data_IF_450879809596
#
_entry.id   IF_450879809596
#
_cell.length_a   1.000
_cell.length_b   1.000
_cell.length_c   1.000
_cell.angle_alpha   90.00
_cell.angle_beta   90.00
_cell.angle_gamma   90.00
#
_symmetry.space_group_name_H-M   'P 1'
#
loop_
_entity.id
_entity.type
_entity.pdbx_description
1 polymer ?
#
# COMPACT_ATOMS: atom_id res chain seq x y z
N UNK A 1 57.81 53.31 18.57
CA UNK A 1 56.17 53.66 18.04
C UNK A 1 56.14 52.89 17.24
N UNK A 2 54.76 51.58 17.61
CA UNK A 2 54.18 51.49 16.07
C UNK A 2 54.57 50.26 15.28
N UNK A 3 54.36 49.05 15.43
CA UNK A 3 53.26 48.56 15.20
C UNK A 3 53.12 47.32 14.98
N UNK A 4 52.47 46.22 16.31
CA UNK A 4 52.66 44.66 15.84
C UNK A 4 51.09 44.06 15.42
N UNK A 5 51.35 44.10 14.24
CA UNK A 5 50.01 43.21 13.78
C UNK A 5 49.48 41.99 14.38
N UNK A 6 48.82 41.84 15.11
CA UNK A 6 48.24 40.05 15.48
C UNK A 6 47.72 39.90 14.63
N UNK A 7 47.40 38.64 13.67
CA UNK A 7 46.86 38.19 12.86
C UNK A 7 46.21 37.09 13.58
N UNK A 8 44.72 37.32 14.04
CA UNK A 8 44.06 36.11 14.67
C UNK A 8 43.77 34.83 13.57
N UNK A 9 44.07 33.65 14.15
CA UNK A 9 43.80 32.80 13.05
C UNK A 9 42.53 32.60 13.55
N UNK A 10 41.95 32.38 12.13
CA UNK A 10 40.13 32.01 12.64
C UNK A 10 40.25 29.74 12.58
N UNK A 11 40.37 29.59 13.82
CA UNK A 11 40.26 28.01 13.90
C UNK A 11 38.86 27.62 13.37
N UNK A 12 38.46 27.24 12.20
CA UNK A 12 36.95 26.97 12.05
C UNK A 12 37.17 25.32 12.48
N UNK A 13 36.17 25.45 13.57
CA UNK A 13 35.96 24.50 14.52
C UNK A 13 35.18 23.01 13.66
N UNK A 14 36.05 22.24 13.43
CA UNK A 14 35.33 21.05 12.94
C UNK A 14 34.43 20.77 14.21
N UNK A 15 33.13 20.88 14.54
CA UNK A 15 32.25 20.05 14.93
C UNK A 15 32.15 18.55 14.57
N UNK A 16 32.07 17.63 15.37
CA UNK A 16 31.71 16.50 14.62
C UNK A 16 30.04 16.26 14.88
N UNK A 17 29.75 16.29 13.65
CA UNK A 17 28.62 16.14 12.51
C UNK A 17 28.09 14.62 13.46
N UNK A 18 27.60 14.37 14.22
CA UNK A 18 26.59 13.02 14.51
C UNK A 18 26.62 12.08 13.70
N UNK A 19 26.93 10.93 13.36
CA UNK A 19 27.15 9.84 11.98
C UNK A 19 25.60 9.82 11.24
N UNK A 20 24.81 10.20 11.80
CA UNK A 20 23.37 9.81 11.46
C UNK A 20 22.75 11.23 10.79
N UNK A 21 23.63 12.64 10.78
CA UNK A 21 23.85 13.40 9.57
C UNK A 21 24.66 13.68 8.64
N UNK A 22 24.86 12.03 8.45
CA UNK A 22 25.61 11.89 6.89
C UNK A 22 24.19 12.06 5.76
N UNK A 23 24.44 13.43 5.06
CA UNK A 23 23.97 14.12 3.86
C UNK A 23 24.30 12.70 3.48
N UNK A 24 23.29 11.90 2.94
CA UNK A 24 23.61 10.96 1.09
C UNK A 24 23.80 12.22 0.63
N UNK A 25 25.48 12.17 -0.51
CA UNK A 25 25.68 12.93 -1.49
C UNK A 25 24.19 12.56 -2.65
N UNK A 26 23.83 13.72 -2.42
CA UNK A 26 22.71 13.59 -3.62
C UNK A 26 22.95 13.47 -5.11
N UNK A 27 23.71 12.76 -4.95
CA UNK A 27 23.59 11.64 -6.23
C UNK A 27 22.08 10.83 -6.50
N UNK A 28 21.04 11.31 -6.16
CA UNK A 28 19.80 11.18 -6.34
C UNK A 28 19.77 10.38 -7.95
N UNK A 29 19.85 9.00 -7.46
CA UNK A 29 20.06 8.31 -9.16
C UNK A 29 18.39 8.14 -9.61
N UNK A 30 18.58 8.94 -11.03
CA UNK A 30 16.92 9.17 -11.08
C UNK A 30 16.41 8.23 -11.57
N UNK A 31 15.42 7.50 -11.57
CA UNK A 31 15.53 5.89 -12.12
C UNK A 31 14.60 6.47 -13.19
N UNK A 32 15.73 5.68 -14.66
CA UNK A 32 15.26 5.45 -16.11
C UNK A 32 13.87 4.73 -16.37
N UNK A 33 12.97 5.41 -16.86
CA UNK A 33 11.56 5.15 -17.19
C UNK A 33 11.91 4.72 -18.35
N UNK A 34 10.76 3.66 -18.42
CA UNK A 34 10.82 3.06 -20.22
C UNK A 34 9.35 3.03 -20.17
N UNK A 35 8.97 3.13 -21.64
CA UNK A 35 7.42 2.62 -21.97
C UNK A 35 6.90 1.18 -21.22
N UNK A 36 5.60 1.36 -20.89
CA UNK A 36 5.05 -0.10 -20.32
C UNK A 36 4.92 -0.82 -21.31
N UNK A 37 5.30 -0.62 -22.62
CA UNK A 37 4.68 -1.87 -23.77
C UNK A 37 6.51 -2.43 -23.76
N UNK A 38 7.24 -1.29 -23.41
CA UNK A 38 8.75 -1.90 -23.93
C UNK A 38 9.24 -2.46 -22.49
N UNK A 39 8.85 -2.77 -21.61
CA UNK A 39 8.96 -2.85 -20.12
C UNK A 39 9.50 -4.86 -19.94
N UNK A 40 10.36 -5.32 -19.22
CA UNK A 40 10.27 -6.63 -18.52
C UNK A 40 8.90 -7.00 -18.05
N UNK A 41 8.80 -8.27 -18.14
CA UNK A 41 7.46 -8.15 -17.32
C UNK A 41 7.74 -9.81 -16.52
N UNK A 42 7.41 -9.71 -15.08
CA UNK A 42 7.17 -11.15 -14.21
C UNK A 42 5.62 -11.23 -14.04
N UNK A 43 5.37 -12.52 -14.65
CA UNK A 43 4.10 -13.21 -14.11
C UNK A 43 3.67 -13.71 -13.13
N UNK A 44 3.51 -13.58 -11.91
CA UNK A 44 3.05 -14.44 -10.91
C UNK A 44 1.72 -15.26 -11.21
N UNK A 45 1.21 -16.42 -11.37
CA UNK A 45 -0.22 -16.85 -11.68
C UNK A 45 -1.04 -18.19 -11.11
N UNK A 46 -2.19 -17.81 -10.20
CA UNK A 46 -2.47 -18.25 -9.47
C UNK A 46 -2.75 -20.04 -10.01
N UNK A 47 -2.45 -20.78 -9.46
CA UNK A 47 -2.68 -22.48 -9.76
C UNK A 47 -3.46 -22.87 -8.70
N UNK A 48 -3.99 -22.39 -7.87
CA UNK A 48 -4.45 -23.29 -6.87
C UNK A 48 -5.88 -23.84 -7.39
N UNK A 49 -6.82 -24.74 -6.90
CA UNK A 49 -7.54 -25.19 -7.05
C UNK A 49 -9.01 -24.61 -7.65
N UNK A 50 -9.27 -23.40 -7.04
CA UNK A 50 -9.81 -22.52 -7.15
C UNK A 50 -10.26 -22.13 -8.61
N UNK A 51 -8.84 -22.08 -9.12
CA UNK A 51 -8.98 -21.56 -10.52
C UNK A 51 -8.97 -22.39 -11.54
N UNK A 52 -9.18 -23.52 -11.45
CA UNK A 52 -9.59 -24.88 -12.40
C UNK A 52 -10.46 -24.45 -13.39
N UNK A 53 -10.22 -25.28 -14.97
CA UNK A 53 -10.86 -24.80 -15.92
C UNK A 53 -11.28 -23.34 -16.57
N UNK A 54 -12.16 -22.51 -16.85
CA UNK A 54 -12.30 -21.48 -17.18
C UNK A 54 -11.24 -20.01 -16.56
N UNK A 55 -11.04 -20.35 -15.28
CA UNK A 55 -10.37 -19.54 -14.63
C UNK A 55 -9.14 -19.55 -15.11
N UNK A 56 -8.31 -20.76 -15.14
CA UNK A 56 -6.87 -21.03 -15.55
C UNK A 56 -6.47 -20.54 -17.19
N UNK A 57 -7.56 -21.20 -17.86
CA UNK A 57 -7.13 -20.46 -19.25
C UNK A 57 -7.57 -19.63 -19.54
N UNK A 58 -8.15 -18.64 -18.82
CA UNK A 58 -8.23 -16.66 -18.96
C UNK A 58 -7.03 -16.35 -18.76
N UNK A 59 -6.45 -16.69 -17.71
CA UNK A 59 -4.87 -16.23 -17.09
C UNK A 59 -4.02 -16.83 -17.61
N UNK A 60 -4.09 -17.80 -18.23
CA UNK A 60 -3.59 -18.42 -19.39
C UNK A 60 -3.36 -17.07 -20.55
N UNK A 61 -4.44 -16.85 -21.45
CA UNK A 61 -4.94 -16.13 -22.76
C UNK A 61 -4.25 -14.90 -22.20
N UNK A 62 -4.46 -14.08 -20.76
CA UNK A 62 -3.90 -12.80 -20.47
C UNK A 62 -2.41 -12.96 -20.08
N UNK A 63 -1.63 -13.84 -19.92
CA UNK A 63 0.08 -14.03 -19.62
C UNK A 63 0.33 -13.88 -21.07
N UNK A 64 0.25 -15.07 -21.94
CA UNK A 64 0.18 -15.11 -23.33
C UNK A 64 -0.08 -14.02 -24.25
N UNK A 65 -0.91 -13.37 -24.15
CA UNK A 65 -0.91 -11.69 -24.61
C UNK A 65 -0.24 -10.90 -24.16
N UNK A 66 0.04 -11.16 -22.84
CA UNK A 66 0.76 -9.42 -22.54
C UNK A 66 2.15 -9.47 -22.90
N UNK A 67 2.96 -11.27 -22.89
CA UNK A 67 3.92 -11.50 -22.91
C UNK A 67 4.34 -11.30 -24.81
N UNK A 68 3.03 -11.29 -25.74
CA UNK A 68 3.05 -11.11 -27.01
C UNK A 68 4.26 -10.34 -27.95
N UNK A 69 5.54 -10.91 -28.08
CA UNK A 69 6.23 -9.60 -28.66
C UNK A 69 7.99 -9.47 -27.58
N UNK A 70 7.62 -9.79 -26.43
CA UNK A 70 8.61 -9.60 -25.05
C UNK A 70 9.43 -11.13 -25.14
N UNK A 71 11.11 -11.00 -25.32
CA UNK A 71 11.74 -11.90 -24.89
C UNK A 71 11.88 -12.32 -23.91
N UNK A 72 12.05 -11.78 -22.39
CA UNK A 72 12.45 -11.66 -21.19
C UNK A 72 11.72 -12.18 -19.99
N UNK A 73 10.44 -12.27 -20.61
CA UNK A 73 9.16 -11.86 -19.16
C UNK A 73 9.43 -13.46 -19.07
N UNK A 74 9.19 -13.24 -17.66
CA UNK A 74 9.43 -14.76 -16.83
C UNK A 74 7.94 -15.33 -16.46
N UNK A 75 7.51 -16.13 -15.74
CA UNK A 75 6.30 -16.98 -15.64
C UNK A 75 6.09 -17.55 -13.99
N UNK A 76 5.74 -17.91 -13.07
CA UNK A 76 6.00 -18.97 -12.12
C UNK A 76 4.58 -19.42 -11.62
N UNK A 77 4.16 -20.30 -11.76
CA UNK A 77 2.88 -21.02 -10.96
C UNK A 77 3.01 -20.88 -9.54
N UNK A 78 2.11 -20.06 -9.18
CA UNK A 78 2.31 -20.37 -7.43
C UNK A 78 0.53 -20.55 -6.84
N UNK A 79 0.71 -21.28 -5.25
CA UNK A 79 -0.32 -21.96 -4.62
C UNK A 79 0.04 -22.03 -3.11
N UNK A 80 -0.31 -23.05 -2.82
CA UNK A 80 0.84 -23.72 -1.32
C UNK A 80 1.97 -24.24 -1.83
N UNK A 81 2.55 -24.31 -3.22
CA UNK A 81 3.67 -24.39 -3.76
C UNK A 81 4.10 -23.31 -4.59
N UNK A 82 5.54 -22.49 -4.64
CA UNK A 82 5.63 -22.08 -5.81
C UNK A 82 6.70 -22.38 -6.87
N UNK A 83 6.48 -22.44 -8.07
CA UNK A 83 7.83 -23.32 -8.58
C UNK A 83 8.58 -22.77 -9.09
N UNK A 84 10.03 -22.93 -9.75
CA UNK A 84 10.71 -21.66 -10.49
C UNK A 84 10.19 -20.97 -11.75
N UNK A 85 10.57 -19.67 -11.57
CA UNK A 85 10.26 -19.04 -12.99
C UNK A 85 10.66 -19.75 -13.87
N UNK A 86 10.05 -19.78 -15.73
CA UNK A 86 10.08 -20.30 -16.22
C UNK A 86 9.99 -18.73 -17.74
N UNK A 87 11.18 -19.25 -18.67
CA UNK A 87 11.15 -18.04 -19.03
C UNK A 87 10.49 -18.26 -21.14
N UNK A 88 10.48 -19.60 -21.25
CA UNK A 88 9.49 -20.28 -22.19
C UNK A 88 7.88 -20.53 -21.98
N UNK A 89 7.34 -19.25 -21.96
CA UNK A 89 6.29 -18.94 -21.41
C UNK A 89 5.06 -20.33 -22.04
N UNK A 90 5.43 -20.23 -23.58
CA UNK A 90 4.47 -21.58 -24.37
C UNK A 90 4.74 -22.61 -23.34
N UNK A 91 5.83 -23.21 -22.65
CA UNK A 91 6.05 -24.16 -22.46
C UNK A 91 5.39 -24.69 -20.72
N UNK A 92 5.05 -23.86 -20.44
CA UNK A 92 4.22 -24.09 -19.47
C UNK A 92 3.21 -24.34 -19.32
N UNK A 93 3.54 -25.50 -17.73
CA UNK A 93 1.95 -26.42 -17.38
C UNK A 93 0.60 -25.80 -17.13
N UNK A 94 0.02 -24.99 -17.87
CA UNK A 94 -1.26 -24.23 -17.03
C UNK A 94 -2.41 -25.44 -17.03
N UNK A 95 -2.44 -25.79 -15.31
CA UNK A 95 -3.13 -26.39 -14.38
C UNK A 95 -2.74 -26.27 -13.20
N UNK A 96 -4.04 -26.51 -12.56
CA UNK A 96 -4.33 -26.33 -11.22
C UNK A 96 -3.29 -27.65 -9.89
N UNK A 97 -2.07 -27.24 -10.37
CA UNK A 97 -0.95 -28.23 -9.60
C UNK A 97 -0.57 -27.67 -8.12
N UNK A 98 -1.10 -26.37 -7.94
CA UNK A 98 -0.16 -26.00 -6.35
C UNK A 98 -0.66 -26.08 -5.26
N UNK A 99 -1.71 -26.28 -5.49
CA UNK A 99 -3.00 -26.93 -4.01
C UNK A 99 -3.45 -25.63 -3.69
N UNK A 100 -3.47 -25.30 -2.79
CA UNK A 100 -4.37 -23.84 -1.61
C UNK A 100 -3.81 -22.38 -2.55
N UNK A 101 -4.55 -21.37 -1.52
CA UNK A 101 -3.98 -20.38 -1.90
C UNK A 101 -3.09 -19.52 -1.43
N UNK A 102 -1.99 -19.54 -1.30
CA UNK A 102 -1.05 -18.83 -0.82
C UNK A 102 0.14 -18.08 -1.30
N UNK A 103 -0.26 -16.99 -1.83
CA UNK A 103 0.53 -16.15 -2.45
C UNK A 103 2.09 -15.47 -1.39
N UNK A 104 2.20 -15.91 -0.32
CA UNK A 104 3.62 -15.87 0.12
C UNK A 104 4.47 -16.55 -0.25
N UNK A 105 4.32 -17.98 -0.85
CA UNK A 105 5.30 -18.37 -1.05
C UNK A 105 5.94 -18.06 -2.65
N UNK A 106 5.25 -17.11 -3.29
CA UNK A 106 5.69 -16.69 -4.41
C UNK A 106 7.21 -15.69 -3.35
N UNK A 107 6.75 -15.33 -2.50
CA UNK A 107 7.93 -13.81 -1.99
C UNK A 107 8.82 -14.73 -1.21
N UNK A 108 8.36 -15.95 -0.58
CA UNK A 108 9.34 -16.95 -0.09
C UNK A 108 10.25 -17.60 -1.55
N UNK A 109 10.14 -17.86 -2.51
CA UNK A 109 10.69 -18.70 -3.49
C UNK A 109 11.93 -17.74 -3.90
N UNK A 110 13.16 -17.46 -3.06
CA UNK A 110 14.24 -17.22 -4.07
C UNK A 110 14.24 -16.56 -5.50
N UNK A 111 14.51 -17.37 -6.21
CA UNK A 111 14.33 -17.10 -7.88
C UNK A 111 13.13 -16.82 -8.03
N UNK A 112 12.31 -16.71 -7.64
CA UNK A 112 10.86 -15.58 -7.86
C UNK A 112 11.33 -14.56 -7.46
N UNK A 113 11.78 -14.16 -6.65
CA UNK A 113 11.69 -12.78 -5.81
C UNK A 113 13.04 -11.79 -6.32
N UNK A 114 14.16 -13.14 -6.98
CA UNK A 114 14.98 -12.38 -7.90
C UNK A 114 14.77 -12.09 -9.67
N UNK A 115 13.97 -12.57 -9.95
CA UNK A 115 13.23 -12.28 -11.37
C UNK A 115 11.93 -11.28 -11.19
N UNK A 116 11.47 -10.84 -9.84
CA UNK A 116 10.58 -9.97 -9.65
C UNK A 116 11.50 -9.09 -9.84
N UNK A 117 12.33 -8.48 -8.97
CA UNK A 117 13.67 -8.21 -8.64
C UNK A 117 14.23 -7.11 -10.03
N UNK A 118 14.54 -7.99 -11.01
CA UNK A 118 14.76 -8.06 -12.88
C UNK A 118 14.09 -7.46 -13.48
N UNK A 119 12.62 -7.43 -12.88
CA UNK A 119 11.68 -6.74 -13.40
C UNK A 119 11.31 -5.49 -13.88
N UNK A 120 10.55 -4.67 -15.17
CA UNK A 120 10.21 -3.49 -14.45
C UNK A 120 8.89 -3.47 -14.27
N UNK A 121 7.90 -4.79 -14.43
CA UNK A 121 6.40 -4.75 -13.71
C UNK A 121 6.47 -6.22 -13.14
N UNK A 122 5.66 -6.21 -12.42
CA UNK A 122 5.25 -7.44 -12.09
C UNK A 122 3.45 -7.87 -12.11
N UNK A 123 2.69 -8.90 -12.53
CA UNK A 123 2.14 -9.31 -12.72
C UNK A 123 1.80 -10.42 -11.36
N UNK A 124 0.60 -10.15 -10.81
CA UNK A 124 -0.02 -11.26 -9.52
C UNK A 124 -1.44 -11.38 -10.26
N UNK A 125 -1.96 -12.66 -10.83
CA UNK A 125 -2.88 -13.09 -11.48
C UNK A 125 -3.64 -14.12 -10.35
N UNK A 126 -5.05 -13.80 -10.28
CA UNK A 126 -5.84 -14.53 -8.92
C UNK A 126 -7.13 -14.58 -9.17
N UNK A 127 -8.00 -15.55 -8.01
CA UNK A 127 -9.20 -15.22 -8.56
C UNK A 127 -9.68 -14.48 -7.15
N UNK A 128 -9.17 -14.16 -6.48
CA UNK A 128 -9.17 -13.39 -5.64
C UNK A 128 -9.04 -13.31 -3.87
N UNK A 129 -8.90 -14.55 -3.67
CA UNK A 129 -9.26 -14.33 -2.13
C UNK A 129 -8.17 -15.16 -1.11
N UNK A 130 -7.90 -14.22 0.04
CA UNK A 130 -6.56 -15.19 1.06
C UNK A 130 -7.29 -14.53 2.52
N UNK A 131 -6.58 -15.72 3.07
CA UNK A 131 -6.80 -15.25 4.50
C UNK A 131 -5.76 -14.68 5.00
N UNK A 132 -4.77 -14.87 4.59
CA UNK A 132 -3.40 -14.42 5.35
C UNK A 132 -2.55 -13.01 5.30
N UNK A 133 -3.48 -11.77 4.47
CA UNK A 133 -3.19 -10.59 4.14
C UNK A 133 -2.10 -9.94 5.12
N UNK A 134 -1.81 -9.65 6.69
CA UNK A 134 -0.99 -9.40 7.03
C UNK A 134 0.12 -10.27 7.15
N UNK A 135 0.56 -11.89 7.19
CA UNK A 135 1.71 -12.12 6.73
C UNK A 135 2.06 -11.83 5.27
N UNK A 136 1.34 -11.74 3.69
CA UNK A 136 1.55 -11.08 2.81
C UNK A 136 2.17 -9.49 2.88
N UNK A 137 0.88 -8.89 3.80
CA UNK A 137 1.91 -7.41 3.46
C UNK A 137 3.11 -7.32 4.46
N UNK A 138 3.74 -8.11 5.16
CA UNK A 138 5.01 -8.28 5.94
C UNK A 138 5.99 -8.40 5.18
N UNK A 139 5.45 -9.50 3.97
CA UNK A 139 6.80 -10.19 3.49
C UNK A 139 6.81 -9.36 1.92
N UNK A 140 6.02 -8.85 2.07
CA UNK A 140 6.20 -7.62 0.80
C UNK A 140 7.10 -6.60 1.28
N UNK A 141 6.72 -6.07 2.52
CA UNK A 141 7.49 -5.15 2.94
C UNK A 141 9.17 -5.23 2.83
N UNK A 142 9.27 -6.84 3.77
CA UNK A 142 10.64 -7.28 4.28
C UNK A 142 11.77 -7.34 2.85
N UNK A 143 11.01 -8.18 1.48
CA UNK A 143 11.24 -8.22 0.57
C UNK A 143 11.53 -7.11 -0.49
N UNK A 144 11.15 -5.88 -0.24
CA UNK A 144 10.84 -4.57 -0.60
C UNK A 144 10.33 -5.11 -2.32
N UNK A 145 8.99 -5.70 -2.51
CA UNK A 145 8.47 -6.04 -3.41
C UNK A 145 7.65 -4.85 -3.82
N UNK A 146 7.22 -4.22 -3.02
CA UNK A 146 6.29 -3.21 -2.72
C UNK A 146 7.09 -2.02 -3.84
N UNK A 147 8.20 -2.01 -3.94
CA UNK A 147 9.06 -0.88 -4.86
C UNK A 147 8.79 -1.09 -6.88
N UNK A 148 8.43 -2.26 -6.66
CA UNK A 148 8.23 -2.45 -7.93
C UNK A 148 6.74 -2.18 -8.38
N UNK A 149 6.65 -1.67 -9.35
CA UNK A 149 5.18 -1.58 -10.32
C UNK A 149 4.39 -3.25 -10.37
N UNK A 150 3.17 -2.90 -9.90
CA UNK A 150 2.48 -4.07 -9.82
C UNK A 150 1.42 -3.84 -10.30
N UNK A 151 0.99 -5.12 -10.53
CA UNK A 151 -0.52 -5.13 -11.66
C UNK A 151 -1.34 -6.58 -11.13
N UNK A 152 -2.03 -6.18 -10.30
CA UNK A 152 -3.36 -7.12 -9.77
C UNK A 152 -4.33 -7.61 -10.77
N UNK A 153 -4.19 -9.13 -11.16
CA UNK A 153 -5.35 -9.50 -12.09
C UNK A 153 -6.25 -10.48 -11.61
N UNK A 154 -7.59 -9.87 -11.46
CA UNK A 154 -8.40 -10.76 -11.15
C UNK A 154 -9.69 -11.82 -12.06
N UNK A 155 -9.41 -12.15 -11.91
CA UNK A 155 -10.10 -12.87 -13.13
C UNK A 155 -11.03 -13.57 -12.36
N UNK A 156 -12.31 -13.62 -12.90
CA UNK A 156 -13.47 -14.07 -12.06
C UNK A 156 -15.26 -14.00 -12.69
N UNK A 157 -16.00 -14.21 -12.30
CA UNK A 157 -17.39 -14.15 -12.58
C UNK A 157 -17.53 -12.54 -12.14
N UNK A 158 -18.15 -11.85 -12.98
CA UNK A 158 -18.53 -10.80 -12.20
C UNK A 158 -19.70 -10.71 -11.03
N UNK A 159 -19.89 -9.80 -9.93
CA UNK A 159 -20.72 -10.25 -8.91
C UNK A 159 -21.68 -8.59 -9.60
N UNK A 160 -22.98 -8.38 -8.62
CA UNK A 160 -23.91 -7.13 -9.02
C UNK A 160 -22.70 -5.90 -9.07
N UNK A 161 -21.78 -5.83 -8.30
CA UNK A 161 -21.31 -4.27 -8.51
C UNK A 161 -19.81 -4.97 -8.38
N UNK A 162 -18.66 -3.83 -8.44
CA UNK A 162 -17.40 -4.00 -8.85
C UNK A 162 -16.64 -4.43 -6.96
N UNK A 163 -17.61 -3.25 -6.03
CA UNK A 163 -17.11 -3.23 -4.13
C UNK A 163 -17.61 -4.72 -4.22
N UNK A 164 -18.40 -5.62 -4.73
CA UNK A 164 -18.38 -7.07 -3.77
C UNK A 164 -16.78 -8.12 -4.22
N UNK A 165 -16.54 -7.97 -5.06
CA UNK A 165 -15.25 -8.37 -5.40
C UNK A 165 -14.30 -8.68 -4.00
N UNK A 166 -13.81 -9.64 -4.28
CA UNK A 166 -12.73 -9.87 -3.14
C UNK A 166 -11.12 -9.70 -4.00
N UNK A 167 -10.79 -8.45 -3.46
CA UNK A 167 -9.29 -7.83 -3.38
C UNK A 167 -8.74 -8.09 -2.62
N UNK A 168 -8.90 -9.10 -1.23
CA UNK A 168 -7.74 -9.09 -0.34
C UNK A 168 -6.45 -9.41 -1.22
N UNK A 169 -6.34 -10.25 -1.76
CA UNK A 169 -4.90 -11.12 -2.66
C UNK A 169 -4.05 -9.41 -2.55
N UNK A 170 -4.92 -8.57 -3.39
CA UNK A 170 -4.23 -7.11 -3.86
C UNK A 170 -4.22 -6.13 -3.02
N UNK A 171 -4.80 -6.20 -1.68
CA UNK A 171 -5.08 -5.19 -0.66
C UNK A 171 -3.71 -4.74 -0.22
N UNK A 172 -2.54 -5.98 0.40
CA UNK A 172 -1.39 -5.92 0.54
C UNK A 172 -0.66 -5.18 -0.35
N UNK A 173 -0.40 -5.09 -1.24
CA UNK A 173 0.76 -4.24 -1.92
C UNK A 173 0.00 -2.42 -2.34
N UNK A 174 -1.81 -2.85 -3.15
CA UNK A 174 -2.39 -1.51 -3.42
C UNK A 174 -2.68 -0.70 -2.12
N UNK A 175 -2.20 -1.29 -0.61
CA UNK A 175 -2.14 -0.29 0.45
C UNK A 175 -0.68 0.58 0.35
N UNK A 176 0.60 -0.43 -0.28
CA UNK A 176 2.02 -0.57 0.38
C UNK A 176 2.81 0.20 -1.18
N UNK A 177 2.53 -0.18 -1.95
CA UNK A 177 3.28 0.12 -3.50
C UNK A 177 3.48 1.43 -3.70
N UNK A 178 4.17 2.11 -4.78
CA UNK A 178 4.03 3.59 -4.81
C UNK A 178 3.12 3.49 -6.59
N UNK A 179 3.38 2.44 -7.52
CA UNK A 179 2.62 2.19 -8.43
C UNK A 179 2.10 0.75 -8.51
N UNK A 180 0.58 0.82 -8.60
CA UNK A 180 -0.44 -0.20 -8.45
C UNK A 180 -1.04 0.08 -9.60
N UNK A 181 -2.08 -1.50 -9.92
CA UNK A 181 -3.04 -1.28 -10.96
C UNK A 181 -3.73 -2.39 -10.33
N UNK A 182 -5.17 -2.30 -10.26
CA UNK A 182 -6.12 -3.45 -10.40
C UNK A 182 -7.00 -3.80 -11.62
N UNK A 183 -7.21 -4.53 -12.09
CA UNK A 183 -7.60 -5.01 -13.16
C UNK A 183 -8.50 -6.38 -12.64
N UNK A 184 -9.71 -6.24 -13.57
CA UNK A 184 -10.30 -7.69 -13.30
C UNK A 184 -10.70 -8.53 -14.59
N UNK A 185 -10.62 -9.26 -14.54
CA UNK A 185 -10.98 -10.45 -16.40
C UNK A 185 -12.51 -10.96 -16.31
N UNK A 186 -13.59 -10.51 -16.79
CA UNK A 186 -14.63 -11.46 -16.51
C UNK A 186 -14.25 -12.72 -17.16
N UNK A 187 -15.15 -13.50 -16.34
CA UNK A 187 -14.70 -14.92 -16.68
C UNK A 187 -15.91 -15.17 -18.16
N UNK A 188 -17.16 -14.50 -18.35
CA UNK A 188 -18.09 -14.78 -19.05
C UNK A 188 -17.89 -13.90 -20.50
N UNK A 189 -17.67 -12.96 -20.14
CA UNK A 189 -17.29 -12.24 -21.50
C UNK A 189 -15.99 -11.78 -21.90
N UNK A 190 -14.79 -11.87 -21.07
CA UNK A 190 -13.53 -11.78 -21.35
C UNK A 190 -12.61 -10.14 -21.49
N UNK A 191 -13.99 -9.62 -20.84
CA UNK A 191 -14.15 -8.06 -21.11
C UNK A 191 -13.05 -7.80 -19.61
N UNK A 192 -11.52 -6.69 -19.72
CA UNK A 192 -11.35 -6.50 -19.09
C UNK A 192 -11.65 -4.82 -18.03
N UNK A 193 -11.26 -4.73 -17.34
CA UNK A 193 -12.26 -3.83 -16.47
C UNK A 193 -10.85 -3.07 -15.51
N UNK A 194 -10.47 -1.58 -15.47
CA UNK A 194 -9.59 -1.12 -14.95
C UNK A 194 -10.31 -0.71 -13.42
N UNK A 195 -10.11 -1.34 -11.96
CA UNK A 195 -10.90 -1.15 -11.23
C UNK A 195 -10.33 0.03 -10.38
N UNK A 196 -9.00 0.20 -10.29
CA UNK A 196 -8.36 1.00 -9.75
C UNK A 196 -6.71 0.82 -9.91
N UNK A 197 -5.86 2.03 -9.59
CA UNK A 197 -4.48 2.53 -10.37
C UNK A 197 -3.89 3.69 -9.60
N UNK A 198 -2.98 3.68 -9.21
CA UNK A 198 -2.17 4.54 -8.34
C UNK A 198 -0.84 4.56 -8.77
N UNK A 199 0.08 6.05 -8.60
CA UNK A 199 1.20 6.05 -9.57
C UNK A 199 1.15 6.54 -10.50
N UNK A 200 1.97 6.17 -11.53
CA UNK A 200 2.29 5.92 -12.88
C UNK A 200 1.01 5.33 -13.90
N UNK A 201 0.19 4.39 -13.20
CA UNK A 201 -1.01 3.76 -13.18
C UNK A 201 -2.35 4.84 -13.45
N UNK A 202 -2.12 5.60 -12.52
CA UNK A 202 -3.31 6.62 -12.50
C UNK A 202 -3.83 7.46 -13.34
N UNK A 203 -3.75 7.73 -14.57
CA UNK A 203 -4.03 7.83 -15.80
C UNK A 203 -4.76 7.48 -16.39
N UNK A 204 -4.78 5.67 -16.15
CA UNK A 204 -6.05 4.57 -17.13
C UNK A 204 -7.02 4.68 -15.96
N UNK A 205 -7.21 4.87 -15.33
CA UNK A 205 -8.24 5.09 -14.27
C UNK A 205 -9.32 6.21 -14.38
N UNK A 206 -9.01 7.74 -14.74
CA UNK A 206 -9.43 8.80 -15.07
C UNK A 206 -10.41 8.45 -16.78
N UNK A 207 -11.18 7.60 -16.70
CA UNK A 207 -12.07 7.70 -17.94
C UNK A 207 -13.59 8.71 -17.73
N UNK A 208 -14.03 9.29 -16.59
CA UNK A 208 -14.37 10.24 -16.64
C UNK A 208 -14.21 11.36 -15.05
N UNK A 209 -14.42 12.33 -15.74
CA UNK A 209 -14.06 13.67 -14.56
C UNK A 209 -13.15 13.30 -12.88
N UNK A 210 -11.84 14.14 -13.24
CA UNK A 210 -10.87 14.44 -12.35
C UNK A 210 -11.20 13.74 -10.71
N UNK A 211 -10.64 13.49 -10.21
CA UNK A 211 -10.21 13.46 -8.86
C UNK A 211 -11.04 12.83 -7.20
N UNK A 212 -11.96 12.08 -7.89
CA UNK A 212 -12.95 11.14 -6.97
C UNK A 212 -12.36 10.26 -7.00
N UNK A 213 -12.40 8.95 -5.82
CA UNK A 213 -12.68 7.85 -6.07
C UNK A 213 -13.39 6.86 -7.26
N UNK A 214 -13.21 6.02 -7.89
CA UNK A 214 -13.89 5.76 -8.52
C UNK A 214 -15.13 4.91 -8.01
N UNK A 215 -16.46 5.30 -8.56
CA UNK A 215 -17.77 4.93 -8.01
C UNK A 215 -17.60 3.25 -8.26
N UNK A 216 -17.77 2.50 -7.17
CA UNK A 216 -17.62 0.79 -7.26
C UNK A 216 -18.87 0.16 -7.12
N UNK A 217 -20.23 1.84 -7.21
CA UNK A 217 -21.54 0.69 -6.97
C UNK A 217 -21.85 0.34 -7.87
N UNK A 218 -21.65 0.61 -9.45
CA UNK A 218 -21.97 -0.05 -10.99
C UNK A 218 -20.62 -0.20 -11.57
N UNK A 219 -21.13 -1.68 -12.67
CA UNK A 219 -19.67 -2.26 -13.73
C UNK A 219 -19.64 -0.63 -14.68
N UNK A 220 -20.72 0.02 -14.98
CA UNK A 220 -21.03 0.72 -16.12
C UNK A 220 -20.09 1.90 -15.83
N UNK A 221 -19.63 2.46 -14.95
CA UNK A 221 -18.50 3.62 -14.34
C UNK A 221 -17.24 2.92 -14.32
N UNK A 222 -16.78 1.74 -14.37
CA UNK A 222 -15.87 0.87 -14.51
C UNK A 222 -15.31 0.90 -15.89
N UNK A 223 -13.86 1.30 -16.02
CA UNK A 223 -13.37 1.64 -17.47
C UNK A 223 -13.36 0.15 -18.12
N UNK A 224 -14.58 -0.48 -19.20
CA UNK A 224 -14.08 -1.72 -19.81
C UNK A 224 -13.28 -1.46 -20.82
N UNK A 225 -12.43 -2.51 -21.16
CA UNK A 225 -11.66 -3.17 -22.55
C UNK A 225 -11.64 -4.30 -22.45
N UNK A 226 -11.65 -4.33 -23.91
CA UNK A 226 -12.84 -5.89 -25.21
C UNK A 226 -11.20 -6.67 -25.02
N UNK A 227 -9.96 -6.72 -24.59
CA UNK A 227 -8.86 -7.58 -24.26
C UNK A 227 -7.90 -6.62 -24.18
N UNK A 228 -6.73 -7.44 -24.04
CA UNK A 228 -5.55 -6.95 -23.55
C UNK A 228 -4.58 -6.17 -24.56
N UNK A 229 -5.44 -6.50 -25.63
CA UNK A 229 -4.56 -5.28 -27.02
C UNK A 229 -4.69 -4.19 -26.62
N UNK A 230 -6.49 -3.79 -26.59
CA UNK A 230 -6.77 -2.69 -26.28
C UNK A 230 -6.33 -2.13 -24.88
N UNK A 231 -5.93 -2.91 -23.94
CA UNK A 231 -5.16 -2.05 -22.17
C UNK A 231 -3.93 -1.55 -22.96
N UNK A 232 -3.26 -2.41 -24.28
CA UNK A 232 -1.90 -1.86 -23.83
C UNK A 232 -1.71 -0.64 -25.30
N UNK A 233 -2.87 -0.57 -25.80
CA UNK A 233 -2.78 0.77 -26.61
C UNK A 233 -3.29 1.77 -25.89
N UNK A 234 -4.13 1.61 -24.91
CA UNK A 234 -4.79 2.35 -23.62
C UNK A 234 -3.18 3.06 -22.97
N UNK A 235 -2.50 2.24 -22.81
CA UNK A 235 -1.16 2.57 -22.17
C UNK A 235 -0.17 3.08 -22.89
N UNK A 236 -0.01 2.76 -24.28
CA UNK A 236 0.52 3.51 -25.13
C UNK A 236 -0.24 5.01 -25.60
N UNK A 237 -1.31 5.72 -26.08
CA UNK A 237 -2.30 6.34 -25.97
C UNK A 237 -2.02 7.39 -24.79
N UNK A 238 -1.95 6.59 -23.65
CA UNK A 238 -1.50 8.14 -22.17
C UNK A 238 -0.26 7.54 -21.82
N UNK A 239 0.70 7.37 -22.44
CA UNK A 239 2.18 7.05 -22.16
C UNK A 239 2.87 7.04 -21.35
N UNK A 240 1.79 5.93 -20.84
CA UNK A 240 2.36 5.34 -19.45
C UNK A 240 3.87 5.00 -19.66
N UNK A 241 4.49 5.27 -18.64
CA UNK A 241 5.88 4.90 -18.18
C UNK A 241 6.28 4.70 -17.01
N UNK A 242 7.30 3.52 -16.33
CA UNK A 242 7.57 2.71 -15.39
C UNK A 242 8.67 3.13 -15.24
N UNK A 243 9.38 2.79 -13.83
CA UNK A 243 11.01 2.48 -13.70
C UNK A 243 11.61 1.37 -13.86
N UNK A 244 12.85 1.60 -14.78
CA UNK A 244 13.19 0.37 -15.12
C UNK A 244 14.43 0.02 -14.21
N UNK A 245 13.96 -1.76 -13.72
CA UNK A 245 14.69 -2.45 -13.15
C UNK A 245 16.10 -2.39 -12.35
N UNK A 246 16.90 -2.07 -13.65
CA UNK A 246 18.52 -1.38 -13.96
C UNK A 246 18.95 -0.09 -13.39
N UNK A 247 18.19 0.55 -12.95
CA UNK A 247 17.94 2.09 -12.51
C UNK A 247 17.39 1.94 -11.58
N UNK A 248 16.27 1.37 -10.67
CA UNK A 248 15.33 1.53 -9.93
C UNK A 248 16.69 1.24 -8.45
N UNK A 249 16.33 2.33 -7.18
CA UNK A 249 17.14 2.31 -6.46
C UNK A 249 16.74 0.73 -5.78
N UNK A 250 17.98 0.15 -5.17
CA UNK A 250 17.91 -1.81 -4.19
C UNK A 250 17.58 -0.88 -3.11
N UNK A 251 15.88 -0.82 -2.87
CA UNK A 251 15.64 -0.33 -1.50
C UNK A 251 16.42 -1.42 -0.03
N UNK A 252 17.07 -0.94 0.46
CA UNK A 252 17.55 -1.62 1.54
C UNK A 252 16.07 -1.91 2.80
N UNK A 253 15.81 -2.67 2.93
CA UNK A 253 14.16 -3.10 3.71
C UNK A 253 13.91 -2.41 4.34
N UNK A 254 12.44 -1.62 4.55
CA UNK A 254 11.88 -1.21 5.85
C UNK A 254 12.00 0.42 5.36
N UNK A 255 12.85 0.96 4.34
CA UNK A 255 12.11 2.14 3.55
C UNK A 255 10.68 2.17 2.71
N UNK A 256 10.03 3.02 3.40
CA UNK A 256 8.22 3.30 2.51
C UNK A 256 8.45 4.24 1.86
N UNK A 257 8.47 4.32 0.20
CA UNK A 257 8.77 5.52 -0.49
C UNK A 257 6.68 5.70 -0.63
N UNK A 258 6.86 7.68 -0.81
CA UNK A 258 5.63 7.89 -1.01
C UNK A 258 5.40 8.04 -2.08
N UNK A 259 5.98 7.70 -3.09
CA UNK A 259 5.81 8.06 -4.70
C UNK A 259 6.87 9.07 -5.39
N UNK A 260 7.67 9.24 -6.25
CA UNK A 260 8.67 10.31 -7.14
C UNK A 260 8.12 11.38 -6.90
N UNK A 261 6.77 11.82 -7.34
CA UNK A 261 6.14 12.75 -7.49
C UNK A 261 6.31 13.92 -6.08
N UNK A 262 5.89 13.04 -5.38
CA UNK A 262 5.63 13.32 -3.50
C UNK A 262 7.02 13.32 -3.21
N UNK A 263 8.01 12.87 -3.41
CA UNK A 263 9.12 13.11 -2.95
C UNK A 263 10.27 13.98 -3.64
N UNK A 264 9.94 14.15 -5.03
CA UNK A 264 10.50 14.97 -5.60
C UNK A 264 10.17 16.58 -5.33
N UNK A 265 8.43 16.63 -4.54
CA UNK A 265 7.82 18.01 -4.23
C UNK A 265 8.24 18.30 -2.70
N UNK A 266 9.19 17.05 -2.45
CA UNK A 266 8.94 17.26 -0.34
C UNK A 266 10.48 16.25 -0.30
N UNK A 267 11.37 16.77 -1.13
CA UNK A 267 12.44 16.08 -0.93
C UNK A 267 13.17 16.50 0.84
N UNK A 268 13.00 16.97 1.57
CA UNK A 268 13.40 17.33 3.46
C UNK A 268 12.71 17.11 3.65
N UNK A 269 11.39 16.97 3.36
CA UNK A 269 10.40 16.50 4.53
C UNK A 269 9.93 14.95 4.63
N UNK A 270 10.53 14.14 3.23
CA UNK A 270 10.82 13.00 3.74
C UNK A 270 11.46 12.31 4.92
N UNK A 271 12.32 13.20 5.28
CA UNK A 271 13.25 13.46 6.56
C UNK A 271 12.43 13.49 7.93
N UNK A 272 11.92 14.60 7.44
CA UNK A 272 11.04 14.95 8.52
C UNK A 272 9.61 14.40 9.27
N UNK A 273 9.36 13.50 8.38
CA UNK A 273 8.45 13.07 8.20
C UNK A 273 8.63 11.62 8.93
N UNK A 274 9.63 11.16 8.62
CA UNK A 274 10.35 9.76 9.11
C UNK A 274 10.87 9.83 10.49
N UNK A 275 10.99 11.25 10.80
CA UNK A 275 11.59 11.93 11.89
C UNK A 275 10.76 11.87 13.12
N UNK A 276 9.46 12.52 12.85
CA UNK A 276 7.94 12.73 13.36
C UNK A 276 7.38 11.20 13.48
N UNK A 277 7.03 10.50 12.86
CA UNK A 277 6.81 9.31 12.64
C UNK A 277 7.67 8.34 13.64
N UNK A 278 9.01 8.18 13.88
CA UNK A 278 10.05 7.52 14.63
C UNK A 278 9.29 8.49 15.94
N UNK A 279 9.95 9.52 16.14
CA UNK A 279 9.58 10.64 17.24
C UNK A 279 8.15 10.25 18.09
N UNK A 280 7.00 10.13 17.23
CA UNK A 280 5.38 9.74 17.71
C UNK A 280 5.57 8.01 18.37
N UNK A 281 6.02 7.14 17.91
CA UNK A 281 6.87 5.72 17.92
C UNK A 281 7.33 5.99 19.28
N UNK A 282 8.27 6.93 19.58
CA UNK A 282 9.08 6.48 20.62
C UNK A 282 8.42 7.06 22.09
N UNK A 283 7.87 8.48 21.52
CA UNK A 283 6.47 8.58 22.68
C UNK A 283 5.26 7.65 23.19
N UNK A 284 5.07 6.83 22.47
CA UNK A 284 3.89 5.27 22.35
C UNK A 284 4.81 4.14 23.20
N UNK A 285 6.34 4.12 22.77
CA UNK A 285 7.00 3.11 23.67
C UNK A 285 6.77 3.81 25.09
N UNK A 286 7.88 4.96 25.24
CA UNK A 286 7.67 5.64 26.19
C UNK A 286 6.69 5.94 27.39
N UNK A 287 5.34 5.99 26.52
CA UNK A 287 3.75 5.47 27.31
C UNK A 287 3.80 3.98 27.75
N UNK A 288 4.18 3.12 27.21
CA UNK A 288 4.24 1.35 27.25
C UNK A 288 4.84 0.65 28.38
N UNK A 289 6.22 1.81 28.51
CA UNK A 289 7.14 1.03 29.72
C UNK A 289 7.09 1.96 30.66
N UNK A 290 5.86 3.23 31.00
CA UNK A 290 5.44 3.67 31.76
C UNK A 290 4.28 2.89 32.93
N UNK A 291 4.71 1.67 33.18
CA UNK A 291 4.01 0.80 34.16
C UNK A 291 2.25 1.19 34.55
N UNK A 292 1.46 1.73 33.44
CA UNK A 292 0.54 1.67 34.14
C UNK A 292 -0.69 0.56 33.59
N UNK A 293 -0.37 -0.42 34.64
CA UNK A 293 -1.40 -1.39 34.61
C UNK A 293 -2.83 -1.11 34.81
N UNK A 294 -3.47 -2.02 33.76
CA UNK A 294 -5.01 -2.43 34.03
C UNK A 294 -5.33 -2.31 35.26
N UNK A 295 -4.32 -2.22 36.60
CA UNK A 295 -4.94 -2.54 37.74
C UNK A 295 -5.15 -0.98 38.58
N UNK A 296 -5.25 0.15 38.12
CA UNK A 296 -5.44 1.45 38.66
C UNK A 296 -7.15 2.39 37.77
N UNK A 297 -7.14 0.94 36.33
CA UNK A 297 -8.64 1.17 36.34
C UNK A 297 -9.47 0.36 36.27
N UNK A 298 -9.27 -0.52 37.57
CA UNK A 298 -10.46 -1.21 38.12
C UNK A 298 -10.82 -1.13 39.64
N UNK A 299 -10.41 0.09 39.77
CA UNK A 299 -11.25 1.07 40.47
C UNK A 299 -12.53 1.79 40.16
N UNK A 300 -13.74 0.85 39.78
CA UNK A 300 -15.84 0.93 39.29
C UNK A 300 -15.41 2.11 40.24
N UNK A 301 -15.85 2.83 39.35
CA UNK A 301 -16.35 4.76 39.40
C UNK A 301 -18.10 3.86 39.51
N UNK A 302 -18.55 4.17 40.62
CA UNK A 302 -20.21 3.97 41.20
C UNK A 302 -20.96 4.90 39.57
N UNK A 303 -20.50 5.96 38.56
CA UNK A 303 -21.01 6.12 36.86
C UNK A 303 -21.18 5.14 36.38
N UNK A 304 -20.60 3.54 36.11
CA UNK A 304 -20.76 3.19 35.17
C UNK A 304 -22.17 2.05 35.66
N UNK A 305 -22.18 2.10 36.66
CA UNK A 305 -23.39 1.33 37.05
C UNK A 305 -25.02 2.07 36.92
N UNK A 306 -24.62 3.30 36.64
CA UNK A 306 -26.02 3.63 36.32
C UNK A 306 -26.39 4.61 34.74
N UNK A 307 -25.30 4.24 34.01
CA UNK A 307 -25.59 4.50 32.51
C UNK A 307 -26.29 2.95 32.06
N UNK A 308 -26.84 1.67 32.76
CA UNK A 308 -27.14 0.77 31.70
C UNK A 308 -28.96 1.66 31.74
N UNK A 309 -29.20 2.01 31.52
CA UNK A 309 -30.80 2.71 30.99
C UNK A 309 -30.47 3.65 29.85
N UNK A 310 -30.30 3.51 28.70
CA UNK A 310 -30.59 4.50 27.42
C UNK A 310 -31.02 3.80 26.25
N UNK A 311 -32.10 3.99 25.38
CA UNK A 311 -32.51 3.27 24.66
C UNK A 311 -31.57 2.94 23.24
N UNK A 312 -31.91 2.47 22.39
CA UNK A 312 -32.12 2.36 20.95
C UNK A 312 -32.39 3.43 19.63
N UNK A 313 -31.34 3.79 19.19
CA UNK A 313 -31.86 4.51 17.97
C UNK A 313 -31.63 6.01 17.93
N UNK A 314 -30.66 6.64 17.64
CA UNK A 314 -30.25 8.04 17.18
C UNK A 314 -28.77 8.08 16.76
N UNK A 315 -28.67 9.06 15.78
CA UNK A 315 -27.30 9.50 15.56
C UNK A 315 -26.87 10.30 16.87
N UNK A 316 -25.56 9.86 17.16
CA UNK A 316 -24.59 10.68 18.13
C UNK A 316 -24.74 11.92 17.76
N UNK A 317 -24.94 13.33 18.92
CA UNK A 317 -24.02 14.78 18.26
C UNK A 317 -22.84 14.72 18.61
N UNK A 318 -22.03 15.44 17.88
CA UNK A 318 -20.55 15.85 18.88
C UNK A 318 -20.29 16.38 20.07
N UNK A 319 -21.60 17.07 20.26
CA UNK A 319 -21.25 17.66 21.91
C UNK A 319 -21.90 16.39 22.62
N UNK A 320 -22.02 14.79 22.56
CA UNK A 320 -22.34 14.01 23.61
C UNK A 320 -20.39 13.58 24.50
N UNK A 321 -19.34 13.87 23.33
CA UNK A 321 -18.26 13.46 23.95
C UNK A 321 -17.86 14.28 25.27
N UNK A 322 -17.59 13.18 25.79
CA UNK A 322 -17.08 14.08 27.48
C UNK A 322 -15.52 14.63 27.06
N UNK A 323 -15.49 15.43 26.61
CA UNK A 323 -14.09 16.29 26.98
C UNK A 323 -13.22 17.09 28.25
N UNK A 324 -14.40 16.45 29.64
CA UNK A 324 -13.99 17.24 30.60
C UNK A 324 -13.31 15.94 31.62
N UNK A 325 -13.06 15.10 30.96
CA UNK A 325 -12.29 14.20 31.87
C UNK A 325 -10.85 14.60 32.30
N UNK A 326 -9.98 13.81 33.22
CA UNK A 326 -8.80 13.89 33.85
C UNK A 326 -7.62 13.85 32.12
N UNK A 327 -7.52 14.74 31.51
CA UNK A 327 -6.94 14.62 30.05
C UNK A 327 -5.21 14.68 30.52
N UNK A 328 -4.85 13.59 30.17
CA UNK A 328 -2.94 14.23 29.97
C UNK A 328 -3.32 14.86 28.54
N UNK A 329 -2.99 16.59 28.74
CA UNK A 329 -2.35 17.10 27.87
C UNK A 329 -0.55 16.87 27.36
N UNK A 330 -0.79 16.14 26.74
CA UNK A 330 0.33 15.75 25.90
C UNK A 330 0.21 17.24 24.32
N UNK A 331 1.20 18.04 24.13
CA UNK A 331 1.08 18.59 22.89
C UNK A 331 1.34 17.30 22.09
N UNK A 332 0.01 16.76 21.32
CA UNK A 332 0.39 16.08 20.37
C UNK A 332 0.62 17.19 19.32
N UNK A 333 1.47 16.91 18.81
CA UNK A 333 1.94 18.35 17.54
C UNK A 333 1.26 17.74 15.97
N UNK A 334 0.35 16.48 16.22
CA UNK A 334 -0.47 16.04 14.94
C UNK A 334 -1.50 17.38 15.26
N UNK A 335 -1.22 18.19 14.08
CA UNK A 335 -2.42 18.99 12.99
C UNK A 335 -3.64 19.83 13.70
N UNK A 336 -3.80 20.67 13.86
CA UNK A 336 -5.13 21.84 13.91
C UNK A 336 -5.60 21.44 12.77
N UNK A 337 -6.75 21.02 11.82
CA UNK A 337 -7.48 21.30 10.99
C UNK A 337 -7.97 22.82 11.17
N UNK A 338 -7.58 23.76 10.40
CA UNK A 338 -8.59 24.78 9.88
C UNK A 338 -9.24 24.27 8.62
N UNK A 339 -10.56 24.57 9.12
CA UNK A 339 -11.39 24.58 7.69
C UNK A 339 -11.38 22.96 6.55
N UNK A 340 -11.31 22.25 7.29
CA UNK A 340 -11.13 20.95 6.70
C UNK A 340 -9.49 20.81 5.75
N UNK A 341 -8.52 21.78 6.19
CA UNK A 341 -7.28 21.94 5.18
C UNK A 341 -6.35 21.25 6.28
N UNK A 342 -5.17 21.04 5.69
CA UNK A 342 -4.01 20.24 6.50
C UNK A 342 -3.05 21.46 6.65
N UNK A 343 -2.22 21.55 7.62
CA UNK A 343 -1.52 22.83 7.97
C UNK A 343 -0.68 23.32 6.75
N UNK A 344 -0.51 22.36 6.08
CA UNK A 344 -0.49 22.58 4.53
C UNK A 344 -0.89 23.28 3.29
N UNK A 345 -2.38 23.40 3.78
CA UNK A 345 -3.96 23.31 3.03
C UNK A 345 -3.89 22.87 1.81
N UNK A 346 -3.76 21.40 2.32
CA UNK A 346 -4.26 20.08 1.46
C UNK A 346 -5.48 19.98 2.14
N UNK A 347 -6.72 19.59 0.89
CA UNK A 347 -7.81 18.64 1.54
C UNK A 347 -7.72 17.94 2.25
N UNK A 348 -7.93 18.02 3.42
CA UNK A 348 -8.08 16.71 4.00
C UNK A 348 -8.95 15.75 3.83
N UNK A 349 -8.56 13.98 3.49
CA UNK A 349 -9.95 13.52 3.36
C UNK A 349 -10.53 12.82 4.39
N UNK A 350 -9.49 12.74 6.13
CA UNK A 350 -10.34 12.34 6.87
C UNK A 350 -9.61 12.78 8.09
N UNK A 351 -9.91 13.38 9.34
CA UNK A 351 -9.67 13.57 10.56
C UNK A 351 -9.45 12.20 11.57
N UNK A 352 -8.60 11.30 11.63
CA UNK A 352 -8.50 10.84 12.78
C UNK A 352 -8.56 11.14 13.83
N UNK A 353 -9.68 11.28 14.96
CA UNK A 353 -9.85 11.82 16.28
C UNK A 353 -8.72 10.70 17.11
N UNK A 354 -8.15 11.35 18.21
CA UNK A 354 -7.24 10.53 19.07
C UNK A 354 -8.32 10.47 20.17
N UNK A 355 -9.77 9.21 20.10
CA UNK A 355 -10.25 8.76 20.91
C UNK A 355 -9.81 7.64 21.45
N UNK A 356 -10.41 7.45 22.38
CA UNK A 356 -10.56 5.72 23.18
C UNK A 356 -10.69 4.85 22.30
N UNK A 357 -10.21 3.69 21.56
CA UNK A 357 -10.72 2.77 20.67
C UNK A 357 -11.69 2.05 20.95
N UNK A 358 -12.92 2.23 22.15
CA UNK A 358 -14.05 1.03 22.32
C UNK A 358 -15.18 1.83 21.91
N UNK A 359 -16.80 0.73 22.12
CA UNK A 359 -17.32 1.70 21.74
C UNK A 359 -18.01 2.19 20.75
N UNK A 360 -18.67 2.72 20.58
CA UNK A 360 -19.10 3.79 19.51
C UNK A 360 -17.64 4.58 18.44
N UNK A 361 -16.89 4.79 19.47
CA UNK A 361 -15.69 6.09 18.64
C UNK A 361 -14.82 4.32 18.12
N UNK A 362 -14.75 3.02 18.26
CA UNK A 362 -14.37 2.21 17.26
C UNK A 362 -14.92 1.74 16.10
N UNK A 363 -16.44 2.39 15.72
CA UNK A 363 -16.73 2.11 14.69
C UNK A 363 -16.74 3.38 13.82
N UNK A 364 -16.45 4.74 14.48
CA UNK A 364 -16.27 6.12 13.89
C UNK A 364 -14.65 5.50 13.43
N UNK A 365 -13.74 5.53 14.17
CA UNK A 365 -12.28 5.29 14.01
C UNK A 365 -12.20 4.13 12.94
N UNK A 366 -12.91 3.05 13.02
CA UNK A 366 -12.52 2.31 11.64
C UNK A 366 -13.65 2.49 10.57
N UNK A 367 -14.18 3.07 11.00
CA UNK A 367 -14.51 4.41 9.02
C UNK A 367 -13.76 4.92 8.41
N UNK A 368 -13.08 5.76 9.25
CA UNK A 368 -12.30 6.70 9.01
C UNK A 368 -11.06 6.29 8.43
N UNK A 369 -10.66 5.36 9.10
CA UNK A 369 -9.00 4.81 8.51
C UNK A 369 -9.57 3.99 7.59
N UNK A 370 -10.71 3.30 7.71
CA UNK A 370 -11.23 2.63 5.63
C UNK A 370 -10.98 3.74 5.08
N UNK A 371 -11.78 4.77 5.03
CA UNK A 371 -11.79 5.91 4.30
C UNK A 371 -10.18 6.30 3.62
N UNK A 372 -9.55 6.57 5.11
CA UNK A 372 -8.37 6.58 4.32
C UNK A 372 -6.98 6.22 3.94
N UNK A 373 -7.27 5.19 4.01
CA UNK A 373 -6.12 4.03 3.61
C UNK A 373 -6.82 3.10 2.41
N UNK A 374 -7.92 2.91 2.11
CA UNK A 374 -8.52 2.58 0.90
C UNK A 374 -9.05 3.56 0.05
N UNK A 375 -9.07 4.30 0.20
CA UNK A 375 -9.93 5.80 -0.33
C UNK A 375 -11.51 5.10 -0.67
N UNK A 376 -11.75 4.52 -0.06
CA UNK A 376 -13.36 3.95 -0.15
C UNK A 376 -13.56 3.14 -0.58
N UNK A 377 -11.93 2.20 -1.36
CA UNK A 377 -12.72 0.30 -1.62
C UNK A 377 -12.86 -0.34 -0.71
N UNK A 378 -14.24 -0.99 -0.69
CA UNK A 378 -14.49 -1.66 0.51
C UNK A 378 -13.99 -3.06 0.48
N UNK A 379 -12.78 -2.76 1.28
CA UNK A 379 -11.52 -3.80 2.31
C UNK A 379 -12.95 -4.10 2.96
N UNK A 380 -13.35 -5.69 3.73
CA UNK A 380 -13.90 -5.07 5.29
C UNK A 380 -13.05 -5.09 5.99
N UNK A 381 -13.78 -4.10 7.39
CA UNK A 381 -13.32 -3.57 8.35
C UNK A 381 -12.25 -4.39 8.68
N UNK A 382 -11.99 -5.78 9.13
CA UNK A 382 -10.73 -6.37 9.28
C UNK A 382 -9.69 -5.89 8.63
N UNK A 383 -9.56 -5.79 7.49
CA UNK A 383 -8.68 -5.74 6.57
C UNK A 383 -7.29 -4.29 6.76
N UNK A 384 -8.50 -3.04 7.14
CA UNK A 384 -7.71 -2.13 7.31
C UNK A 384 -7.73 -1.75 8.59
N UNK A 385 -7.73 -2.36 9.86
CA UNK A 385 -7.26 -3.19 10.81
C UNK A 385 -6.49 -3.40 11.00
N UNK A 386 -6.65 -4.05 10.32
CA UNK A 386 -5.08 -5.71 9.96
C UNK A 386 -3.90 -4.75 9.59
N UNK A 387 -4.81 -4.36 8.62
CA UNK A 387 -2.86 -3.29 7.84
C UNK A 387 -2.41 -2.08 9.04
N UNK A 388 -3.35 -1.38 9.63
CA UNK A 388 -2.78 -0.63 10.42
C UNK A 388 -2.01 -0.80 11.65
N UNK A 389 -2.77 -2.03 12.13
CA UNK A 389 -2.19 -2.97 13.05
C UNK A 389 -0.88 -4.02 13.23
N UNK A 390 -0.96 -4.22 11.72
CA UNK A 390 0.88 -4.78 11.59
C UNK A 390 1.51 -3.72 10.83
N UNK A 391 1.67 -2.34 10.72
CA UNK A 391 2.08 -0.94 10.60
C UNK A 391 2.83 -0.44 12.14
N UNK A 392 1.55 -0.91 13.29
CA UNK A 392 1.81 -0.40 14.41
C UNK A 392 2.89 -1.83 14.86
N UNK A 393 2.52 -2.78 14.45
CA UNK A 393 3.33 -4.12 14.87
C UNK A 393 4.97 -4.38 15.03
N UNK A 394 4.75 -4.14 13.63
CA UNK A 394 6.43 -3.96 12.84
C UNK A 394 7.20 -2.74 13.68
N UNK A 395 6.07 -1.86 13.59
CA UNK A 395 6.80 -0.25 14.49
C UNK A 395 7.17 -0.69 15.56
N UNK A 396 6.71 -1.42 16.57
CA UNK A 396 6.72 -1.57 18.14
C UNK A 396 7.97 -2.57 17.82
N UNK A 397 8.03 -3.72 17.23
CA UNK A 397 8.41 -4.32 17.05
C UNK A 397 10.60 -4.40 16.99
N UNK A 398 9.96 -3.04 16.18
CA UNK A 398 11.52 -2.56 15.89
C UNK A 398 12.50 -1.86 16.93
N UNK A 399 11.50 -1.91 17.81
CA UNK A 399 12.32 -0.91 19.43
C UNK A 399 12.01 -1.44 20.83
N UNK A 400 12.57 -3.13 20.17
CA UNK A 400 12.55 -4.05 21.41
C UNK A 400 13.75 -4.64 20.91
#
# INVERSE_FOLDING_TARGET
MQSDHKQESDSTSDQPTASWKKKLSADQHTPRHVYFKDASQFFAVDASGSTSGRIMKLQQEFTERMHSGHTDDQVVMWGSHCGNPIKDIPTVPWTECMGGTEPTTILQNKQALEAIGESDVWYLLTDGGISGVPRLTQLALDTSVVAIPTIFVITGYKGNAPSNLNISVGIAFYANASDVMILFKDVATGILHIIAGKGCFAPLVAGGSQATSPDLSSWDVVRALKDEAEFMRLCEEQGIRIPSADSRPKISSGVIRLGAIWEQANENMVREHNDLVNHALEQLVALSGSNFTAEILDRRSNRAKRAGTVAEVGEIPLTSLDLDGPTFRGECRCTLALNGESLFRENLKTVLPTLEFKGANRKYIESQLFVALTGGLRTGASGVSQLFMTILDQVLCEKE
#
